data_IF_491465211818
#
_entry.id   IF_491465211818
#
_cell.length_a   1.000
_cell.length_b   1.000
_cell.length_c   1.000
_cell.angle_alpha   90.00
_cell.angle_beta   90.00
_cell.angle_gamma   90.00
#
_symmetry.space_group_name_H-M   'P 1'
#
loop_
_entity.id
_entity.type
_entity.pdbx_description
1 polymer ?
#
# COMPACT_ATOMS: atom_id res chain seq x y z
N UNK A 1 -9.50 -22.82 17.93
CA UNK A 1 -10.34 -21.87 17.66
C UNK A 1 -9.89 -20.68 18.35
N UNK A 2 -10.22 -19.62 17.30
CA UNK A 2 -9.86 -18.18 17.76
C UNK A 2 -11.15 -17.65 18.18
N UNK A 3 -10.98 -16.89 19.16
CA UNK A 3 -11.55 -16.35 19.62
C UNK A 3 -12.59 -14.80 19.26
N UNK A 4 -13.47 -14.58 19.00
CA UNK A 4 -14.03 -12.96 17.99
C UNK A 4 -13.01 -12.09 18.77
N UNK A 5 -12.91 -11.71 19.58
CA UNK A 5 -11.48 -10.49 20.35
C UNK A 5 -10.38 -10.84 19.98
N UNK A 6 -9.73 -12.31 20.06
CA UNK A 6 -8.27 -12.34 19.01
C UNK A 6 -8.52 -12.10 17.26
N UNK A 7 -9.66 -12.63 16.71
CA UNK A 7 -9.69 -11.72 15.71
C UNK A 7 -10.02 -10.12 15.64
N UNK A 8 -10.78 -9.82 16.64
CA UNK A 8 -10.79 -8.26 16.66
C UNK A 8 -9.30 -7.70 17.09
N UNK A 9 -8.69 -8.19 17.66
CA UNK A 9 -7.04 -7.85 17.65
C UNK A 9 -6.15 -7.60 16.38
N UNK A 10 -6.51 -8.92 15.97
CA UNK A 10 -5.73 -9.58 15.00
C UNK A 10 -6.11 -8.45 13.52
N UNK A 11 -7.08 -8.03 13.92
CA UNK A 11 -7.47 -6.98 12.74
C UNK A 11 -7.08 -5.17 12.82
N UNK A 12 -7.06 -5.30 14.27
CA UNK A 12 -6.28 -3.89 14.57
C UNK A 12 -4.89 -3.83 14.11
N UNK A 13 -4.27 -4.85 14.57
CA UNK A 13 -2.80 -5.02 14.29
C UNK A 13 -2.19 -5.36 12.69
N UNK A 14 -3.18 -5.74 11.86
CA UNK A 14 -3.27 -5.93 10.28
C UNK A 14 -3.68 -4.49 9.68
N UNK A 15 -4.84 -3.68 10.42
CA UNK A 15 -5.05 -2.42 9.60
C UNK A 15 -3.66 -1.19 9.92
N UNK A 16 -2.75 -1.37 11.04
CA UNK A 16 -1.99 -0.64 11.62
C UNK A 16 -0.71 -0.78 10.34
N UNK A 17 -0.54 -2.16 10.47
CA UNK A 17 0.70 -2.79 9.61
C UNK A 17 0.54 -2.56 8.07
N UNK A 18 -0.45 -2.40 7.62
CA UNK A 18 -0.90 -1.70 6.16
C UNK A 18 -0.81 -0.38 6.47
N UNK A 19 -1.27 0.30 7.10
CA UNK A 19 -1.36 1.57 6.93
C UNK A 19 0.03 2.34 6.72
N UNK A 20 1.30 1.63 7.77
CA UNK A 20 2.66 1.86 7.91
C UNK A 20 3.30 1.60 7.05
N UNK A 21 2.98 0.67 6.57
CA UNK A 21 3.79 -0.25 5.11
C UNK A 21 3.16 0.26 3.90
N UNK A 22 1.97 1.22 3.54
CA UNK A 22 1.40 1.94 2.81
C UNK A 22 2.27 2.94 2.33
N UNK A 23 2.12 3.68 3.93
CA UNK A 23 3.21 4.98 3.46
C UNK A 23 4.82 5.12 3.51
N UNK A 24 5.43 4.11 3.82
CA UNK A 24 6.77 3.75 3.63
C UNK A 24 6.79 3.83 2.06
N UNK A 25 5.74 2.63 1.35
CA UNK A 25 5.94 2.52 0.05
C UNK A 25 5.39 4.27 -0.38
N UNK A 26 4.77 5.03 -0.66
CA UNK A 26 4.53 5.65 -1.22
C UNK A 26 5.63 6.90 -0.42
N UNK A 27 6.55 6.49 0.59
CA UNK A 27 7.80 7.98 0.37
C UNK A 27 9.05 7.33 -0.89
N UNK A 28 8.65 5.60 -0.40
CA UNK A 28 10.00 5.16 -1.33
C UNK A 28 9.68 5.46 -2.76
N UNK A 29 7.80 5.46 -3.68
CA UNK A 29 8.34 5.85 -4.89
C UNK A 29 8.22 7.31 -5.05
N UNK A 30 8.27 8.13 -4.59
CA UNK A 30 8.54 9.79 -4.25
C UNK A 30 10.28 9.68 -4.68
N UNK A 31 10.81 8.95 -3.96
CA UNK A 31 12.65 9.07 -3.96
C UNK A 31 12.97 7.75 -5.24
N UNK A 32 11.99 7.00 -5.39
CA UNK A 32 12.41 5.81 -6.69
C UNK A 32 12.50 7.03 -8.04
N UNK A 33 10.99 7.65 -7.94
CA UNK A 33 10.98 8.43 -9.20
C UNK A 33 12.07 9.96 -9.70
N UNK A 34 12.40 10.30 -8.25
CA UNK A 34 13.26 11.14 -8.44
C UNK A 34 14.51 10.51 -9.19
N UNK A 35 14.70 9.23 -8.41
CA UNK A 35 16.29 8.75 -9.17
C UNK A 35 16.08 8.41 -10.57
N UNK A 36 15.05 7.59 -10.97
CA UNK A 36 14.63 7.25 -12.05
C UNK A 36 14.45 8.43 -13.18
N UNK A 37 14.51 10.30 -12.76
CA UNK A 37 14.07 11.22 -13.54
C UNK A 37 15.71 11.56 -13.51
N UNK A 38 16.54 11.32 -12.53
CA UNK A 38 17.64 11.89 -12.50
C UNK A 38 18.40 10.90 -13.33
N UNK A 39 18.51 9.46 -13.48
CA UNK A 39 18.96 8.38 -14.18
C UNK A 39 19.09 8.88 -15.64
N UNK A 40 17.64 9.04 -16.26
CA UNK A 40 17.00 9.18 -17.42
C UNK A 40 17.84 10.35 -18.00
N UNK A 41 17.66 11.53 -17.32
CA UNK A 41 18.49 12.76 -18.09
C UNK A 41 19.80 12.75 -18.24
N UNK A 42 20.91 11.80 -17.94
CA UNK A 42 21.77 11.64 -17.95
C UNK A 42 22.66 10.39 -18.87
N UNK A 43 21.23 9.45 -19.43
CA UNK A 43 21.07 8.29 -19.79
C UNK A 43 20.91 8.28 -20.90
N UNK A 44 22.03 8.04 -21.87
CA UNK A 44 21.36 8.56 -23.55
C UNK A 44 20.22 7.46 -23.98
N UNK A 45 19.71 7.57 -24.74
CA UNK A 45 18.02 7.18 -25.64
C UNK A 45 18.97 5.96 -26.39
N UNK A 46 19.84 5.04 -25.51
CA UNK A 46 20.18 3.87 -26.05
C UNK A 46 18.63 2.52 -26.10
N UNK A 47 19.08 1.71 -26.73
CA UNK A 47 18.29 0.34 -26.08
C UNK A 47 17.96 -0.04 -24.94
N UNK A 48 19.02 -0.02 -24.24
CA UNK A 48 18.45 -0.39 -22.63
C UNK A 48 18.00 0.59 -22.14
N UNK A 49 18.15 1.74 -22.09
CA UNK A 49 17.35 2.87 -21.48
C UNK A 49 16.08 2.77 -22.07
N UNK A 50 15.52 2.42 -23.20
CA UNK A 50 14.20 2.45 -23.55
C UNK A 50 13.50 1.17 -22.86
N UNK A 51 14.85 0.06 -22.82
CA UNK A 51 13.91 -1.14 -22.01
C UNK A 51 13.70 -0.87 -20.72
N UNK A 52 14.58 0.07 -19.93
CA UNK A 52 14.68 0.31 -18.63
C UNK A 52 13.22 1.33 -18.57
N UNK A 53 13.04 2.15 -19.03
CA UNK A 53 12.48 3.29 -19.39
C UNK A 53 10.67 2.44 -18.85
N UNK A 54 10.75 1.30 -19.90
CA UNK A 54 9.73 0.75 -20.18
C UNK A 54 8.65 -0.13 -18.91
N UNK A 55 10.08 -0.98 -18.53
CA UNK A 55 9.56 -1.51 -16.98
C UNK A 55 9.58 -0.67 -15.95
N UNK A 56 10.14 0.88 -15.81
CA UNK A 56 9.99 1.39 -15.01
C UNK A 56 8.44 2.40 -14.89
N UNK A 57 7.86 2.62 -16.00
CA UNK A 57 6.38 2.76 -16.54
C UNK A 57 5.39 2.08 -15.66
N UNK A 58 5.20 0.49 -16.19
CA UNK A 58 4.82 -0.62 -15.56
C UNK A 58 4.91 -0.68 -13.79
N UNK A 59 5.85 -0.94 -13.44
CA UNK A 59 6.22 -0.76 -12.14
C UNK A 59 5.56 0.61 -11.00
N UNK A 60 5.87 1.96 -12.11
CA UNK A 60 5.09 3.24 -11.54
C UNK A 60 4.18 3.07 -11.37
N UNK A 61 3.08 2.49 -12.31
CA UNK A 61 1.62 2.60 -12.58
C UNK A 61 1.18 1.91 -11.39
N UNK A 62 1.73 0.73 -11.45
CA UNK A 62 1.26 0.05 -10.38
C UNK A 62 1.29 0.58 -8.89
N UNK A 63 2.47 1.03 -8.72
CA UNK A 63 2.92 1.51 -7.38
C UNK A 63 2.01 2.69 -6.79
N UNK A 64 1.63 3.43 -7.84
CA UNK A 64 0.47 4.78 -7.76
C UNK A 64 -0.59 3.93 -7.89
N UNK A 65 -1.18 3.20 -8.58
CA UNK A 65 -2.68 2.83 -7.98
C UNK A 65 -2.83 1.89 -7.07
N UNK A 66 -2.02 1.55 -6.25
CA UNK A 66 -2.04 0.78 -4.91
C UNK A 66 -2.17 2.09 -4.26
N UNK A 67 -1.06 2.66 -4.20
CA UNK A 67 -1.12 3.81 -3.17
C UNK A 67 -2.42 4.81 -3.55
N UNK A 68 -2.96 5.34 -4.16
CA UNK A 68 -3.96 6.26 -4.36
C UNK A 68 -5.35 5.18 -4.77
N UNK A 69 -5.71 4.63 -4.81
CA UNK A 69 -7.22 3.43 -4.87
C UNK A 69 -6.83 1.99 -3.41
N UNK A 70 -6.20 1.06 -4.40
CA UNK A 70 -6.04 -0.08 -3.23
C UNK A 70 -5.90 0.14 -1.78
N UNK A 71 -4.97 0.33 -1.31
CA UNK A 71 -4.48 0.50 -0.16
C UNK A 71 -5.59 1.34 0.91
N UNK A 72 -6.43 2.45 0.37
CA UNK A 72 -6.67 3.34 1.03
C UNK A 72 -8.09 2.58 0.90
N UNK A 73 -8.49 1.95 0.08
CA UNK A 73 -9.60 0.97 0.07
C UNK A 73 -10.30 -0.03 0.83
N UNK A 74 -8.79 -0.91 0.80
CA UNK A 74 -8.50 -2.05 2.06
C UNK A 74 -8.69 -1.43 3.52
N UNK A 75 -7.81 -0.09 4.07
CA UNK A 75 -8.02 0.46 5.52
C UNK A 75 -9.22 0.64 5.37
N UNK A 76 -10.33 1.39 4.90
CA UNK A 76 -11.57 1.42 4.91
C UNK A 76 -12.64 0.35 5.08
N UNK A 77 -12.39 -1.02 4.03
CA UNK A 77 -12.91 -1.78 4.59
C UNK A 77 -12.83 -2.87 5.76
N UNK A 78 -11.41 -2.60 6.11
CA UNK A 78 -11.07 -3.74 7.41
C UNK A 78 -11.50 -2.48 8.61
N UNK A 79 -11.45 -0.87 8.97
CA UNK A 79 -12.30 -0.20 9.85
C UNK A 79 -13.50 -0.33 10.11
N UNK A 80 -13.95 -0.75 8.87
CA UNK A 80 -15.62 -1.06 8.67
C UNK A 80 -15.90 -2.00 9.25
N UNK A 81 -15.57 -3.10 8.91
CA UNK A 81 -15.65 -4.41 9.31
C UNK A 81 -14.99 -4.67 10.88
N UNK A 82 -13.74 -4.14 11.51
CA UNK A 82 -13.76 -3.70 12.53
C UNK A 82 -14.79 -3.12 14.03
N UNK A 83 -15.38 -2.22 13.07
CA UNK A 83 -16.57 -1.25 13.47
C UNK A 83 -17.01 -1.91 13.93
N UNK A 84 -18.61 -3.19 13.38
CA UNK A 84 -19.11 -3.83 13.46
C UNK A 84 -18.98 -5.26 14.39
N UNK A 85 -17.47 -5.65 14.41
CA UNK A 85 -17.13 -6.59 15.52
C UNK A 85 -17.06 -5.81 16.27
N UNK A 86 -16.66 -4.58 17.00
CA UNK A 86 -16.73 -4.02 18.14
C UNK A 86 -18.03 -4.11 18.62
N UNK A 87 -19.29 -3.66 17.45
CA UNK A 87 -20.77 -3.33 17.99
C UNK A 87 -21.34 -5.17 18.99
N UNK A 88 -20.67 -5.97 17.84
CA UNK A 88 -20.96 -7.35 18.27
C UNK A 88 -20.49 -7.84 19.59
N UNK A 89 -19.75 -6.85 19.97
CA UNK A 89 -18.84 -7.78 21.54
C UNK A 89 -19.56 -6.93 22.48
N UNK A 90 -19.74 -5.85 21.88
CA UNK A 90 -19.84 -4.56 22.85
C UNK A 90 -21.79 -5.56 23.19
N UNK A 91 -22.51 -5.41 22.46
CA UNK A 91 -23.79 -6.00 22.72
C UNK A 91 -24.37 -7.67 22.93
N UNK A 92 -22.91 -8.70 23.33
CA UNK A 92 -23.12 -9.35 23.79
C UNK A 92 -22.82 -10.16 25.30
N UNK A 93 -22.09 -8.56 25.80
CA UNK A 93 -21.61 -8.57 27.10
C UNK A 93 -22.94 -7.83 27.84
#
# INVERSE_FOLDING_TARGET
MSSLDDTYVQMGDFEQKLAEFSEVLARSLVDLTRQHEQAMAVWGNDRSAVAYNRSWEELSDALMKWSQGDAPAYLGFINQKRHILRQFLESGR
#
